data_IF_774795737745
#
_entry.id   IF_774795737745
#
_cell.length_a   1.000
_cell.length_b   1.000
_cell.length_c   1.000
_cell.angle_alpha   90.00
_cell.angle_beta   90.00
_cell.angle_gamma   90.00
#
_symmetry.space_group_name_H-M   'P 1'
#
loop_
_entity.id
_entity.type
_entity.pdbx_description
1 polymer ?
#
# COMPACT_ATOMS: atom_id res chain seq x y z
N UNK A 1 -6.32 -6.89 -70.02
CA UNK A 1 -7.59 -5.87 -70.34
C UNK A 1 -8.67 -6.20 -70.03
N UNK A 2 -8.96 -5.36 -68.56
CA UNK A 2 -10.53 -4.88 -68.57
C UNK A 2 -11.86 -5.17 -68.89
N UNK A 3 -12.85 -5.55 -68.10
CA UNK A 3 -13.84 -4.34 -67.36
C UNK A 3 -14.47 -5.21 -66.44
N UNK A 4 -14.69 -5.55 -65.12
CA UNK A 4 -15.88 -4.99 -64.64
C UNK A 4 -17.58 -5.38 -65.55
N UNK A 5 -18.60 -5.71 -64.19
CA UNK A 5 -19.31 -4.98 -63.08
C UNK A 5 -20.25 -5.96 -62.35
N UNK A 6 -20.33 -6.06 -61.39
CA UNK A 6 -22.03 -5.82 -61.13
C UNK A 6 -23.14 -6.70 -61.05
N UNK A 7 -23.55 -7.07 -59.97
CA UNK A 7 -24.20 -7.27 -59.10
C UNK A 7 -25.83 -8.08 -59.10
N UNK A 8 -26.38 -7.99 -58.43
CA UNK A 8 -27.58 -9.03 -57.65
C UNK A 8 -27.55 -9.92 -57.70
N UNK A 9 -28.14 -10.42 -55.95
CA UNK A 9 -29.02 -11.45 -56.11
C UNK A 9 -27.96 -12.17 -54.63
N UNK A 10 -28.44 -11.72 -53.42
CA UNK A 10 -28.56 -12.39 -52.10
C UNK A 10 -28.58 -11.65 -50.93
N UNK A 11 -30.33 -11.16 -51.01
CA UNK A 11 -31.46 -11.22 -50.21
C UNK A 11 -31.25 -12.71 -49.23
N UNK A 12 -30.63 -12.98 -48.58
CA UNK A 12 -30.86 -14.44 -47.58
C UNK A 12 -29.98 -14.99 -47.00
N UNK A 13 -30.20 -14.51 -46.05
CA UNK A 13 -29.74 -15.07 -44.18
C UNK A 13 -28.82 -14.37 -43.54
N UNK A 14 -29.94 -14.02 -43.27
CA UNK A 14 -30.18 -13.20 -41.52
C UNK A 14 -30.47 -14.27 -40.86
N UNK A 15 -29.96 -14.60 -39.02
CA UNK A 15 -29.82 -14.88 -38.29
C UNK A 15 -28.80 -16.68 -38.01
N UNK A 16 -27.86 -16.41 -37.65
CA UNK A 16 -27.46 -17.15 -36.46
C UNK A 16 -26.63 -16.32 -35.70
N UNK A 17 -26.92 -15.55 -35.18
CA UNK A 17 -26.47 -14.78 -33.84
C UNK A 17 -26.50 -15.83 -32.40
N UNK A 18 -25.32 -16.69 -31.86
CA UNK A 18 -25.69 -17.32 -30.99
C UNK A 18 -24.50 -17.93 -30.51
N UNK A 19 -23.87 -17.42 -29.58
CA UNK A 19 -22.53 -18.01 -29.01
C UNK A 19 -21.05 -16.88 -28.75
N UNK A 20 -21.41 -16.46 -29.19
CA UNK A 20 -20.30 -15.47 -28.65
C UNK A 20 -20.73 -14.99 -26.74
N UNK A 21 -20.04 -15.98 -25.89
CA UNK A 21 -20.20 -15.28 -24.54
C UNK A 21 -18.84 -14.19 -24.73
N UNK A 22 -19.36 -12.69 -25.04
CA UNK A 22 -18.67 -11.79 -24.79
C UNK A 22 -18.48 -11.81 -23.22
N UNK A 23 -17.48 -11.79 -22.45
CA UNK A 23 -17.03 -11.84 -21.47
C UNK A 23 -17.16 -10.19 -21.27
N UNK A 24 -18.24 -9.69 -20.94
CA UNK A 24 -18.33 -8.80 -20.52
C UNK A 24 -18.16 -7.89 -19.26
N UNK A 25 -16.82 -7.34 -19.69
CA UNK A 25 -16.00 -6.91 -18.47
C UNK A 25 -16.74 -5.45 -18.05
N UNK A 26 -17.57 -5.56 -16.75
CA UNK A 26 -17.75 -4.22 -16.73
C UNK A 26 -17.42 -2.87 -16.99
N UNK A 27 -18.33 -1.83 -17.38
CA UNK A 27 -17.26 -0.94 -17.74
C UNK A 27 -16.89 -0.10 -16.62
N UNK A 28 -15.54 0.36 -16.63
CA UNK A 28 -14.73 0.07 -15.41
C UNK A 28 -15.18 1.05 -14.10
N UNK A 29 -16.20 2.03 -14.79
CA UNK A 29 -16.79 2.87 -13.15
C UNK A 29 -18.03 2.26 -12.80
N UNK A 30 -18.68 1.30 -13.45
CA UNK A 30 -19.16 0.39 -12.72
C UNK A 30 -18.44 -0.45 -11.28
N UNK A 31 -17.02 -1.03 -11.93
CA UNK A 31 -15.95 -1.71 -11.44
C UNK A 31 -15.67 -1.01 -10.20
N UNK A 32 -15.36 0.37 -10.32
CA UNK A 32 -14.66 1.16 -9.53
C UNK A 32 -15.40 1.18 -8.26
N UNK A 33 -16.72 1.44 -8.96
CA UNK A 33 -17.95 1.92 -7.73
C UNK A 33 -18.18 0.61 -6.52
N UNK A 34 -18.22 -0.60 -7.41
CA UNK A 34 -17.93 -2.43 -6.96
C UNK A 34 -17.00 -2.48 -5.74
N UNK A 35 -15.84 -2.13 -6.41
CA UNK A 35 -14.68 -2.06 -5.20
C UNK A 35 -14.41 -1.09 -4.22
N UNK A 36 -14.65 0.11 -4.31
CA UNK A 36 -15.31 0.53 -3.01
C UNK A 36 -16.14 0.55 -2.53
N UNK A 37 -17.13 0.10 -2.74
CA UNK A 37 -17.91 -0.65 -1.86
C UNK A 37 -17.79 -1.61 -1.21
N UNK A 38 -16.48 -2.78 -1.62
CA UNK A 38 -16.53 -3.96 -1.03
C UNK A 38 -15.10 -3.40 -0.16
N UNK A 39 -14.56 -2.66 -0.38
CA UNK A 39 -13.29 -1.77 0.41
C UNK A 39 -13.92 -1.54 1.76
N UNK A 40 -15.02 -0.39 1.75
CA UNK A 40 -15.88 -0.18 2.72
C UNK A 40 -16.18 -1.06 4.08
N UNK A 41 -16.69 -2.79 3.01
CA UNK A 41 -17.00 -3.59 4.28
C UNK A 41 -16.15 -4.45 4.71
N UNK A 42 -14.91 -4.58 3.96
CA UNK A 42 -13.44 -4.84 4.56
C UNK A 42 -13.42 -4.12 5.50
N UNK A 43 -13.48 -2.67 5.51
CA UNK A 43 -12.69 -2.17 6.79
C UNK A 43 -13.76 -2.13 7.84
N UNK A 44 -15.24 -2.12 7.85
CA UNK A 44 -16.12 -2.52 8.76
C UNK A 44 -16.36 -4.10 9.04
N UNK A 45 -15.93 -4.93 8.68
CA UNK A 45 -15.25 -6.04 8.92
C UNK A 45 -14.30 -6.18 10.58
N UNK A 46 -13.16 -5.69 9.48
CA UNK A 46 -11.74 -5.41 9.94
C UNK A 46 -12.14 -5.01 11.65
N UNK A 47 -12.84 -3.48 11.53
CA UNK A 47 -13.17 -3.14 12.88
C UNK A 47 -14.47 -4.11 14.06
N UNK A 48 -15.45 -4.92 13.61
CA UNK A 48 -16.05 -5.48 14.20
C UNK A 48 -15.17 -6.85 14.62
N UNK A 49 -13.91 -6.98 14.47
CA UNK A 49 -13.25 -8.05 15.12
C UNK A 49 -13.60 -9.26 13.98
N UNK A 50 -13.90 -8.80 12.77
CA UNK A 50 -14.06 -10.27 11.66
C UNK A 50 -12.87 -10.25 10.72
N UNK A 51 -11.26 -10.11 11.91
CA UNK A 51 -9.99 -10.41 10.58
C UNK A 51 -9.91 -11.60 9.72
N UNK A 52 -10.51 -12.80 9.24
CA UNK A 52 -10.65 -13.17 8.58
C UNK A 52 -11.53 -13.26 7.01
N UNK A 53 -12.21 -12.44 7.13
CA UNK A 53 -13.82 -11.44 6.51
C UNK A 53 -13.51 -10.61 6.28
N UNK A 54 -12.10 -9.76 6.31
CA UNK A 54 -11.83 -8.41 6.51
C UNK A 54 -10.55 -8.54 5.38
N UNK A 55 -9.67 -9.52 5.24
CA UNK A 55 -9.14 -9.97 4.51
C UNK A 55 -8.89 -10.50 3.21
N UNK A 56 -10.39 -11.73 3.20
CA UNK A 56 -11.33 -11.80 1.79
C UNK A 56 -11.46 -10.74 1.12
N UNK A 57 -11.89 -9.86 1.90
CA UNK A 57 -12.48 -8.46 0.74
C UNK A 57 -11.48 -8.04 0.41
N UNK A 58 -10.43 -7.46 0.71
CA UNK A 58 -9.18 -6.44 0.92
C UNK A 58 -8.65 -7.25 -0.29
N UNK A 59 -8.21 -8.78 -0.24
CA UNK A 59 -7.85 -9.41 -1.32
C UNK A 59 -8.50 -9.42 -2.66
N UNK A 60 -10.40 -9.57 -2.51
CA UNK A 60 -10.88 -9.34 -3.53
C UNK A 60 -11.10 -8.10 -4.37
N UNK A 61 -10.78 -7.27 -3.67
CA UNK A 61 -10.58 -5.70 -4.22
C UNK A 61 -9.26 -5.48 -4.33
N UNK A 62 -8.10 -6.48 -3.90
CA UNK A 62 -6.98 -6.36 -4.88
C UNK A 62 -6.87 -7.17 -5.64
N UNK A 63 -7.51 -8.24 -5.91
CA UNK A 63 -7.70 -8.64 -7.34
C UNK A 63 -8.14 -8.08 -8.72
N UNK A 64 -9.40 -7.37 -8.49
CA UNK A 64 -9.92 -6.73 -9.52
C UNK A 64 -9.16 -5.55 -9.76
N UNK A 65 -8.06 -4.78 -8.42
CA UNK A 65 -7.49 -3.56 -9.17
C UNK A 65 -6.36 -3.83 -8.14
N UNK A 66 -4.85 -4.08 -8.99
CA UNK A 66 -4.27 -5.08 -7.88
C UNK A 66 -2.81 -3.53 -7.79
N UNK A 67 -3.69 -2.39 -8.22
CA UNK A 67 -2.48 -1.21 -8.02
C UNK A 67 -3.18 0.14 -6.90
N UNK A 68 -4.36 -0.41 -6.54
CA UNK A 68 -5.61 0.46 -6.10
C UNK A 68 -4.68 0.81 -4.75
N UNK A 69 -4.18 2.23 -5.09
CA UNK A 69 -3.40 2.88 -4.05
C UNK A 69 -3.81 2.65 -2.39
N UNK A 70 -5.53 3.16 -2.60
CA UNK A 70 -6.47 3.09 -1.04
C UNK A 70 -6.42 1.64 -0.50
N UNK A 71 -6.88 0.62 -0.92
CA UNK A 71 -6.56 -1.00 -0.82
C UNK A 71 -5.55 -1.52 -0.21
N UNK A 72 -4.53 -1.07 -0.90
CA UNK A 72 -2.98 -1.60 -0.77
C UNK A 72 -2.68 -0.64 0.29
N UNK A 73 -2.63 0.41 1.03
CA UNK A 73 -2.65 1.45 2.26
C UNK A 73 -3.22 0.76 2.91
N UNK A 74 -4.51 0.64 3.27
CA UNK A 74 -5.35 -0.07 4.31
C UNK A 74 -5.37 -1.58 4.25
N UNK A 75 -5.63 -2.62 3.68
CA UNK A 75 -5.06 -3.88 3.71
C UNK A 75 -4.04 -3.67 4.55
N UNK A 76 -2.36 -3.39 4.11
CA UNK A 76 -1.27 -3.37 4.43
C UNK A 76 -0.99 -2.62 5.78
N UNK A 77 -2.34 -1.79 6.19
CA UNK A 77 -1.99 -1.66 7.00
C UNK A 77 -2.21 -2.27 8.53
N UNK A 78 -3.63 -2.49 7.77
CA UNK A 78 -4.61 -3.52 8.75
C UNK A 78 -3.86 -5.29 9.10
N UNK A 79 -2.76 -6.00 8.04
CA UNK A 79 -2.14 -6.48 8.66
C UNK A 79 -0.77 -6.59 9.03
N UNK A 80 -0.49 -4.98 9.12
CA UNK A 80 0.70 -4.81 9.98
C UNK A 80 0.14 -4.53 11.35
N UNK A 81 -1.16 -4.36 11.58
CA UNK A 81 -1.72 -3.71 12.71
C UNK A 81 -1.92 -4.99 13.39
N UNK A 82 -2.48 -5.94 13.31
CA UNK A 82 -2.18 -7.71 13.42
C UNK A 82 -0.79 -8.35 13.34
N UNK A 83 -0.05 -7.90 13.24
CA UNK A 83 1.02 -8.49 12.70
C UNK A 83 0.86 -9.89 12.08
N UNK A 84 0.45 -10.00 11.04
CA UNK A 84 0.07 -11.66 10.55
C UNK A 84 0.46 -10.56 9.01
N UNK A 85 0.97 -11.54 7.99
CA UNK A 85 1.44 -11.76 6.65
C UNK A 85 2.52 -10.65 6.65
N UNK A 86 3.58 -10.36 7.24
CA UNK A 86 4.51 -9.57 7.28
C UNK A 86 4.83 -9.05 6.35
N UNK A 87 5.31 -10.18 5.49
CA UNK A 87 5.79 -9.94 3.86
C UNK A 87 5.01 -9.17 2.82
N UNK A 88 3.66 -9.74 3.04
CA UNK A 88 2.12 -9.14 2.34
C UNK A 88 2.01 -7.80 2.79
N UNK A 89 1.66 -7.61 4.20
CA UNK A 89 2.33 -6.23 4.33
C UNK A 89 2.88 -5.25 3.82
N UNK A 90 4.61 -5.69 4.12
CA UNK A 90 5.56 -4.59 3.40
C UNK A 90 5.02 -4.53 2.06
N UNK A 91 4.84 -5.35 0.94
CA UNK A 91 4.53 -5.42 -0.13
C UNK A 91 3.50 -4.29 -0.81
N UNK A 92 2.19 -4.57 0.13
CA UNK A 92 1.12 -3.50 -0.09
C UNK A 92 1.52 -2.30 0.15
N UNK A 93 2.17 -1.91 1.05
CA UNK A 93 2.88 -0.58 2.03
C UNK A 93 3.78 -0.06 0.76
N UNK A 94 4.96 -1.27 0.12
CA UNK A 94 5.80 -0.69 -0.62
C UNK A 94 5.28 -0.14 -2.01
N UNK A 95 4.15 -0.57 -2.39
CA UNK A 95 3.63 -0.48 -3.70
C UNK A 95 2.73 1.32 -3.29
N UNK A 96 2.36 1.63 -2.61
CA UNK A 96 2.21 2.64 -2.00
C UNK A 96 2.88 4.11 -1.88
N UNK A 97 4.19 3.34 -1.31
CA UNK A 97 5.27 4.26 -1.36
C UNK A 97 6.15 4.65 -2.22
N UNK A 98 6.21 3.54 -2.93
CA UNK A 98 6.79 4.17 -4.85
C UNK A 98 5.75 5.07 -5.34
N UNK A 99 4.55 4.89 -5.44
CA UNK A 99 3.93 6.05 -6.29
C UNK A 99 3.48 7.56 -5.36
N UNK A 100 3.31 7.44 -4.04
CA UNK A 100 2.97 8.65 -3.56
C UNK A 100 4.70 9.06 -2.19
N UNK A 101 6.30 8.37 -2.88
CA UNK A 101 6.96 8.99 -1.85
C UNK A 101 7.14 10.51 -1.42
N UNK A 102 6.47 11.22 -1.75
CA UNK A 102 6.54 12.85 -1.85
C UNK A 102 6.18 13.37 -0.56
N UNK A 103 5.57 12.93 0.31
CA UNK A 103 5.20 13.41 1.42
C UNK A 103 4.24 12.87 2.54
N UNK A 104 4.21 11.65 2.70
CA UNK A 104 3.39 11.10 3.85
C UNK A 104 4.75 10.31 5.07
N UNK A 105 4.82 11.14 6.18
CA UNK A 105 5.49 10.63 7.01
C UNK A 105 4.72 8.92 7.76
N UNK A 106 3.31 8.87 7.60
CA UNK A 106 2.79 7.93 8.42
C UNK A 106 3.12 6.50 7.74
N UNK A 107 3.33 7.02 6.29
CA UNK A 107 3.43 5.68 5.26
C UNK A 107 5.09 5.53 5.14
N UNK A 108 5.81 6.06 5.36
CA UNK A 108 7.33 5.75 5.89
C UNK A 108 7.37 4.94 6.78
N UNK A 109 6.76 5.76 8.33
CA UNK A 109 6.57 4.84 9.44
C UNK A 109 5.61 3.22 9.23
N UNK A 110 5.01 3.20 8.97
CA UNK A 110 4.27 1.72 8.76
C UNK A 110 5.15 0.74 7.91
N UNK A 111 5.59 1.78 6.85
CA UNK A 111 6.66 1.17 5.65
C UNK A 111 8.44 0.11 6.84
N UNK A 112 8.23 1.37 7.45
CA UNK A 112 10.12 0.73 8.14
C UNK A 112 8.89 0.09 9.35
N UNK A 113 7.98 0.16 10.19
CA UNK A 113 7.59 -1.13 11.00
C UNK A 113 7.21 -1.82 10.27
N UNK A 114 7.04 -2.25 9.19
CA UNK A 114 6.74 -3.88 8.50
C UNK A 114 8.37 -4.33 8.14
N UNK A 115 8.93 -3.42 7.93
CA UNK A 115 10.58 -4.38 7.73
C UNK A 115 10.71 -3.86 9.41
N UNK A 116 11.01 -3.51 10.39
CA UNK A 116 11.27 -4.21 11.60
C UNK A 116 10.72 -4.91 12.08
N UNK A 117 9.54 -5.52 11.90
CA UNK A 117 8.75 -6.61 12.42
C UNK A 117 9.51 -7.70 11.31
N UNK A 118 9.88 -7.40 10.56
CA UNK A 118 10.36 -8.59 9.75
C UNK A 118 12.18 -8.88 10.35
N UNK A 119 12.43 -8.11 10.63
CA UNK A 119 13.96 -8.36 11.47
C UNK A 119 14.86 -7.33 10.36
N UNK A 120 14.23 -7.07 9.62
CA UNK A 120 15.06 -6.04 8.03
C UNK A 120 15.44 -4.83 8.92
N UNK A 121 16.42 -4.66 9.78
CA UNK A 121 16.66 -3.09 10.46
C UNK A 121 17.37 -2.53 9.45
N UNK A 122 18.09 -2.37 8.57
CA UNK A 122 19.19 -2.28 7.22
C UNK A 122 18.07 -1.65 6.83
N UNK A 123 17.02 -1.69 6.25
CA UNK A 123 15.88 -0.98 5.34
C UNK A 123 15.41 -0.60 6.62
N UNK A 124 14.35 -1.04 7.85
CA UNK A 124 13.71 0.14 8.43
C UNK A 124 14.49 1.29 8.39
N UNK A 125 15.65 1.42 9.37
CA UNK A 125 16.35 2.57 9.47
C UNK A 125 15.93 4.20 8.95
N UNK A 126 16.47 3.69 7.48
CA UNK A 126 16.22 5.06 6.61
C UNK A 126 14.50 5.69 6.41
N UNK A 127 13.97 4.69 6.89
CA UNK A 127 12.17 4.85 6.75
C UNK A 127 11.70 5.61 7.94
N UNK A 128 12.36 5.03 9.15
CA UNK A 128 12.04 6.03 10.14
C UNK A 128 12.61 7.29 10.43
N UNK A 129 13.73 7.45 9.95
CA UNK A 129 14.83 8.58 9.89
C UNK A 129 13.82 9.91 9.00
N UNK A 130 13.36 9.33 7.82
CA UNK A 130 12.24 9.77 6.80
C UNK A 130 11.01 10.04 7.15
N UNK A 131 10.78 9.55 8.00
CA UNK A 131 9.29 9.80 8.84
C UNK A 131 9.60 10.92 9.98
N UNK A 132 10.47 10.61 10.97
CA UNK A 132 10.93 11.60 11.95
C UNK A 132 11.08 13.02 11.55
N UNK A 133 12.53 12.83 10.14
CA UNK A 133 12.74 14.06 9.97
C UNK A 133 11.08 15.01 9.01
N UNK A 134 10.35 14.22 8.38
CA UNK A 134 9.37 14.84 7.51
C UNK A 134 8.71 15.33 8.97
N UNK A 135 8.06 14.71 10.04
CA UNK A 135 7.06 15.61 11.35
C UNK A 135 8.30 16.42 11.99
N UNK A 136 9.36 16.70 11.60
CA UNK A 136 10.38 17.58 12.26
C UNK A 136 9.57 18.75 11.77
N UNK A 137 9.91 18.73 10.11
CA UNK A 137 9.85 19.89 9.79
C UNK A 137 8.51 20.59 9.09
N UNK A 138 7.21 19.23 10.02
CA UNK A 138 6.07 20.11 9.96
C UNK A 138 5.63 21.39 10.64
N UNK A 139 4.97 22.14 10.17
CA UNK A 139 4.93 23.57 10.37
C UNK A 139 4.78 23.34 12.26
N UNK A 140 5.37 24.50 13.13
CA UNK A 140 5.19 24.86 14.09
C UNK A 140 3.52 24.92 14.42
N UNK A 141 2.91 24.24 15.77
CA UNK A 141 1.36 25.30 15.77
C UNK A 141 1.64 26.10 15.90
N UNK A 142 1.91 27.26 16.20
CA UNK A 142 2.44 29.00 15.93
C UNK A 142 2.01 29.22 14.64
N UNK A 143 2.71 28.29 13.59
CA UNK A 143 2.65 28.87 11.91
C UNK A 143 1.37 28.42 11.30
N UNK A 144 0.54 27.45 11.97
CA UNK A 144 -0.68 26.86 11.10
C UNK A 144 -1.71 27.61 12.13
N UNK A 145 -2.16 29.09 11.52
CA UNK A 145 -3.17 29.99 11.98
C UNK A 145 -4.48 28.76 11.41
N UNK A 146 -5.49 28.36 12.92
CA UNK A 146 -6.56 28.05 12.47
C UNK A 146 -6.88 26.85 11.88
N UNK A 147 -6.81 26.06 10.98
CA UNK A 147 -7.46 24.79 10.18
C UNK A 147 -7.60 23.74 10.77
N UNK A 148 -6.34 23.26 11.56
CA UNK A 148 -5.97 22.56 12.04
C UNK A 148 -5.75 22.18 13.37
N UNK A 149 -6.84 21.06 14.13
CA UNK A 149 -7.14 21.00 15.67
C UNK A 149 -6.52 20.13 16.19
N UNK A 150 -6.41 20.91 17.88
CA UNK A 150 -5.52 19.94 18.55
C UNK A 150 -5.23 18.23 18.10
N UNK A 151 -5.80 17.71 18.11
CA UNK A 151 -6.19 15.78 17.39
C UNK A 151 -4.89 15.35 16.55
N UNK A 152 -4.91 16.35 15.39
CA UNK A 152 -3.83 16.20 14.68
C UNK A 152 -1.91 16.47 15.24
N UNK A 153 -2.26 17.50 15.88
CA UNK A 153 -1.10 17.88 17.04
C UNK A 153 -0.40 16.37 17.55
N UNK A 154 -1.33 16.02 18.18
CA UNK A 154 -1.39 14.78 18.98
C UNK A 154 -1.07 13.44 18.51
N UNK A 155 -1.71 13.33 17.38
CA UNK A 155 -1.47 12.31 16.45
C UNK A 155 0.06 12.41 15.81
N UNK A 156 0.35 13.53 15.30
CA UNK A 156 1.44 13.46 15.01
C UNK A 156 3.06 13.58 16.12
N UNK A 157 2.50 14.02 17.26
CA UNK A 157 3.38 13.69 18.29
C UNK A 157 3.63 12.64 18.82
N UNK A 158 2.31 11.82 18.93
CA UNK A 158 2.70 10.24 19.31
C UNK A 158 3.42 9.32 18.01
N UNK A 159 2.83 9.39 17.06
CA UNK A 159 3.64 9.24 15.87
C UNK A 159 5.40 9.35 15.85
N UNK A 160 5.54 10.65 16.12
CA UNK A 160 7.27 10.89 15.86
C UNK A 160 7.88 9.91 17.35
N UNK A 161 6.97 10.25 18.56
CA UNK A 161 8.00 9.67 19.82
C UNK A 161 7.83 8.00 19.03
N UNK A 162 6.81 7.28 18.60
CA UNK A 162 6.90 6.16 18.23
C UNK A 162 8.16 5.49 17.34
N UNK A 163 7.85 6.49 15.84
CA UNK A 163 9.06 6.25 15.31
C UNK A 163 10.48 6.74 15.86
N UNK A 164 10.88 7.21 16.92
CA UNK A 164 12.15 7.59 16.87
C UNK A 164 12.02 6.12 18.02
N UNK A 165 11.29 5.65 18.89
CA UNK A 165 11.72 4.50 19.93
C UNK A 165 11.97 3.42 18.82
N UNK A 166 11.31 3.03 17.83
CA UNK A 166 11.71 2.42 16.55
C UNK A 166 12.77 2.87 15.93
N UNK A 167 13.09 3.60 15.52
CA UNK A 167 14.48 4.05 15.04
C UNK A 167 15.40 3.50 15.78
N UNK A 168 15.66 4.47 17.20
CA UNK A 168 16.86 3.83 18.13
C UNK A 168 16.53 2.38 18.32
N UNK A 169 15.56 1.63 18.90
CA UNK A 169 15.83 -0.02 18.37
C UNK A 169 16.76 -0.57 17.44
N UNK A 170 15.62 0.02 16.37
CA UNK A 170 16.60 -0.67 14.73
C UNK A 170 17.98 -0.35 14.53
N UNK A 171 18.35 0.46 15.09
CA UNK A 171 19.75 0.61 15.02
C UNK A 171 20.55 0.23 15.92
N UNK A 172 20.58 -0.02 17.33
CA UNK A 172 21.07 -0.82 17.97
C UNK A 172 20.91 -2.58 17.20
N UNK A 173 19.78 -3.41 17.24
CA UNK A 173 19.70 -4.28 16.26
C UNK A 173 20.53 -4.47 15.43
N UNK A 174 20.49 -3.41 14.64
CA UNK A 174 21.16 -3.38 13.07
C UNK A 174 23.08 -3.18 13.39
N UNK A 175 23.51 -2.67 14.29
CA UNK A 175 24.85 -2.37 15.23
C UNK A 175 25.41 -3.94 15.64
N UNK A 176 24.44 -4.50 16.41
CA UNK A 176 24.88 -5.93 17.12
C UNK A 176 24.32 -6.77 15.34
N UNK A 177 23.78 -6.55 14.69
CA UNK A 177 24.15 -7.46 13.51
C UNK A 177 25.59 -7.93 12.52
N UNK A 178 25.72 -6.21 12.64
CA UNK A 178 27.04 -6.08 12.20
C UNK A 178 28.14 -6.29 12.56
N UNK A 179 28.42 -6.15 14.35
CA UNK A 179 29.18 -6.90 15.00
C UNK A 179 29.76 -8.49 15.34
N UNK A 180 28.31 -8.90 15.25
CA UNK A 180 28.38 -9.97 14.96
C UNK A 180 28.99 -10.63 13.43
N UNK A 181 28.18 -10.16 12.16
CA UNK A 181 28.96 -10.58 10.41
C UNK A 181 30.34 -9.92 10.87
N UNK A 182 31.27 -9.44 11.73
CA UNK A 182 32.52 -9.16 11.98
C UNK A 182 33.49 -9.70 12.29
N UNK A 183 32.62 -10.87 13.79
CA UNK A 183 33.34 -11.50 14.21
C UNK A 183 33.33 -12.88 13.33
N UNK A 184 32.22 -13.09 12.44
CA UNK A 184 32.53 -13.96 11.36
C UNK A 184 33.33 -13.95 10.12
N UNK A 185 34.11 -12.96 10.27
CA UNK A 185 35.00 -11.90 9.21
C UNK A 185 34.48 -11.81 7.79
N UNK A 186 33.14 -11.24 7.85
CA UNK A 186 32.19 -11.03 6.70
C UNK A 186 32.57 -9.27 7.00
N UNK A 187 33.51 -8.69 6.47
CA UNK A 187 33.37 -7.06 6.57
C UNK A 187 32.34 -6.32 5.80
N UNK A 188 31.59 -5.16 6.43
CA UNK A 188 30.41 -4.90 6.03
C UNK A 188 30.90 -3.39 5.38
N UNK A 189 30.15 -2.88 4.57
CA UNK A 189 30.74 -1.05 4.15
C UNK A 189 30.17 -0.79 5.19
N UNK A 190 30.64 0.38 5.52
CA UNK A 190 30.12 1.05 6.59
C UNK A 190 28.59 1.86 5.90
N UNK A 191 27.77 1.80 7.27
CA UNK A 191 26.89 3.10 7.22
C UNK A 191 27.20 4.54 6.59
N UNK A 192 26.23 4.97 5.69
CA UNK A 192 26.39 6.28 5.16
C UNK A 192 25.43 6.67 5.69
#
# INVERSE_FOLDING_TARGET
MLVARSSRLFLFWLLSVGGLSAWAVAPAAAQDAATRRLLKTADRAARRGHPGEAAQRYQQVLLAQPNDLEANFTYGSFLLARKRELETARQCLRKVYEKNSSYNPQLAFRLGRAHHLLGQYAEAVPLFEAAVQALRNTPSADDLLEEDGPELRLLDAHHRFSASALLLQSRKELDECRAALELQGVRLPPAE
#
